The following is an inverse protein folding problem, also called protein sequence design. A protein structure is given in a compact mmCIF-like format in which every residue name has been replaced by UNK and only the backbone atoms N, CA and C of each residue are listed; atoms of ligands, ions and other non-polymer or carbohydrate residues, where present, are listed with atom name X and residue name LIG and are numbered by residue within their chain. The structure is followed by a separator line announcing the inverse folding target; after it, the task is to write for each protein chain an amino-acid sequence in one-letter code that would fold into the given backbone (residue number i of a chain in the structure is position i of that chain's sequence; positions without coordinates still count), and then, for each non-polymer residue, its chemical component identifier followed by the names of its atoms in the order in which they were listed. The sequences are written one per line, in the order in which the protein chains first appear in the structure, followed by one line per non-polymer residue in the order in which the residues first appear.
data_IF_653432159449
#
_entry.id   IF_653432159449
#
_cell.length_a   1.000
_cell.length_b   1.000
_cell.length_c   1.000
_cell.angle_alpha   90.00
_cell.angle_beta   90.00
_cell.angle_gamma   90.00
#
_symmetry.space_group_name_H-M   'P 1'
#
loop_
_entity.id
_entity.type
_entity.pdbx_description
1 polymer ?
#
# COMPACT_ATOMS: atom_id res chain seq x y z
N UNK A 1 -42.11 -43.24 -54.07
CA UNK A 1 -41.73 -43.51 -52.84
C UNK A 1 -40.74 -42.66 -52.12
N UNK A 2 -41.66 -41.31 -51.48
CA UNK A 2 -40.62 -40.85 -50.81
C UNK A 2 -40.17 -40.95 -49.48
N UNK A 3 -38.88 -41.51 -48.83
CA UNK A 3 -38.66 -41.24 -46.91
C UNK A 3 -37.93 -40.42 -47.06
N UNK A 4 -37.85 -39.44 -46.52
CA UNK A 4 -37.01 -38.45 -45.76
C UNK A 4 -36.95 -38.97 -44.29
N UNK A 5 -35.58 -39.31 -43.98
CA UNK A 5 -35.17 -40.22 -42.71
C UNK A 5 -34.56 -38.81 -41.82
N UNK A 6 -34.56 -37.97 -41.17
CA UNK A 6 -34.17 -37.29 -40.04
C UNK A 6 -32.30 -37.40 -39.96
N UNK A 7 -31.93 -36.45 -40.40
CA UNK A 7 -30.24 -35.95 -39.26
C UNK A 7 -30.68 -34.83 -38.31
N UNK A 8 -30.40 -35.37 -37.23
CA UNK A 8 -30.01 -34.11 -36.29
C UNK A 8 -29.23 -34.87 -34.95
N UNK A 9 -28.00 -35.23 -35.23
CA UNK A 9 -27.34 -35.21 -34.21
C UNK A 9 -26.39 -33.51 -33.84
N UNK A 10 -26.56 -33.65 -32.82
CA UNK A 10 -25.91 -31.84 -32.29
C UNK A 10 -24.61 -32.11 -31.70
N UNK A 11 -23.78 -31.59 -32.56
CA UNK A 11 -22.12 -31.25 -32.08
C UNK A 11 -22.00 -30.93 -30.54
N UNK A 12 -21.31 -31.87 -30.24
CA UNK A 12 -21.00 -31.44 -28.67
C UNK A 12 -20.02 -30.12 -29.11
N UNK A 13 -20.30 -29.47 -27.78
CA UNK A 13 -19.51 -28.31 -27.67
C UNK A 13 -17.68 -28.77 -27.31
N UNK A 14 -17.18 -27.75 -27.90
CA UNK A 14 -15.48 -28.08 -27.93
C UNK A 14 -15.28 -27.69 -26.64
N UNK A 15 -15.32 -27.06 -25.53
CA UNK A 15 -15.22 -26.47 -23.90
C UNK A 15 -16.00 -27.33 -23.14
N UNK A 16 -15.47 -28.71 -22.92
CA UNK A 16 -15.89 -29.77 -21.72
C UNK A 16 -14.10 -30.21 -21.44
N UNK A 17 -14.09 -29.05 -20.85
CA UNK A 17 -12.19 -29.68 -20.39
C UNK A 17 -12.17 -29.85 -19.12
N UNK A 18 -11.38 -30.53 -18.41
CA UNK A 18 -11.33 -31.63 -17.11
C UNK A 18 -11.41 -30.59 -16.44
N UNK A 19 -12.18 -30.84 -15.18
CA UNK A 19 -11.80 -30.96 -14.24
C UNK A 19 -10.91 -31.33 -13.08
N UNK A 20 -9.81 -31.23 -13.30
CA UNK A 20 -8.62 -32.04 -12.49
C UNK A 20 -8.51 -31.34 -11.39
N UNK A 21 -9.32 -31.76 -10.03
CA UNK A 21 -9.12 -31.51 -8.74
C UNK A 21 -7.69 -31.67 -8.46
N UNK A 22 -6.92 -30.46 -7.82
CA UNK A 22 -5.79 -30.82 -7.43
C UNK A 22 -5.92 -30.63 -5.97
N UNK A 23 -5.49 -31.86 -5.55
CA UNK A 23 -5.71 -31.18 -4.13
C UNK A 23 -4.69 -30.14 -3.34
N UNK A 24 -5.65 -29.94 -2.68
CA UNK A 24 -4.73 -28.56 -2.17
C UNK A 24 -3.53 -28.51 -1.22
N UNK A 25 -2.29 -28.53 -1.85
CA UNK A 25 -1.09 -27.99 -1.43
C UNK A 25 -0.83 -27.33 -0.43
N UNK A 26 -0.37 -27.68 1.10
CA UNK A 26 -0.33 -26.53 2.14
C UNK A 26 1.25 -26.32 1.49
N UNK A 27 1.29 -25.03 0.89
CA UNK A 27 2.54 -24.26 0.54
C UNK A 27 3.23 -23.84 2.14
N UNK A 28 3.82 -25.13 2.45
CA UNK A 28 4.54 -24.24 3.52
C UNK A 28 6.05 -22.93 3.15
N UNK A 29 5.60 -21.25 3.59
CA UNK A 29 6.09 -20.58 3.45
C UNK A 29 7.84 -20.39 3.67
N UNK A 30 8.45 -20.33 3.40
CA UNK A 30 10.29 -20.47 3.85
C UNK A 30 9.75 -19.81 5.33
N UNK A 31 10.04 -20.42 5.97
CA UNK A 31 10.46 -20.00 7.91
C UNK A 31 11.90 -18.81 7.81
N UNK A 32 11.51 -17.57 7.95
CA UNK A 32 12.50 -16.92 7.99
C UNK A 32 12.76 -17.60 9.36
N UNK A 33 14.58 -17.86 9.84
CA UNK A 33 14.95 -18.64 11.21
C UNK A 33 14.83 -17.56 12.14
N UNK A 34 14.31 -16.74 12.09
CA UNK A 34 13.75 -15.69 13.68
C UNK A 34 12.99 -16.37 14.52
N UNK A 35 13.02 -15.98 15.80
CA UNK A 35 12.68 -16.19 16.74
C UNK A 35 10.71 -15.88 16.66
N UNK A 36 9.82 -16.74 17.05
CA UNK A 36 8.47 -16.50 17.13
C UNK A 36 7.84 -15.10 18.09
N UNK A 37 7.97 -14.28 16.66
CA UNK A 37 7.38 -12.84 17.10
C UNK A 37 6.26 -12.22 17.22
N UNK A 38 5.45 -11.94 17.87
CA UNK A 38 4.24 -11.42 17.57
C UNK A 38 3.98 -9.59 18.06
N UNK A 39 3.34 -8.86 17.85
CA UNK A 39 2.75 -7.50 18.10
C UNK A 39 1.23 -7.13 18.46
N UNK A 40 1.48 -6.86 19.80
CA UNK A 40 0.38 -6.82 20.81
C UNK A 40 -0.11 -5.38 20.77
N UNK A 41 -1.51 -4.64 20.53
CA UNK A 41 -2.15 -3.75 20.67
C UNK A 41 -3.65 -3.38 21.50
N UNK A 42 -3.83 -2.74 22.13
CA UNK A 42 -5.12 -2.12 22.70
C UNK A 42 -6.31 -2.11 21.78
N UNK A 43 -7.19 -3.12 22.22
CA UNK A 43 -8.30 -3.28 21.66
C UNK A 43 -9.29 -2.92 22.54
N UNK A 44 -10.33 -1.61 22.85
CA UNK A 44 -10.49 -1.58 24.02
C UNK A 44 -10.35 -1.63 25.01
N UNK A 45 -10.58 -2.51 26.29
CA UNK A 45 -9.76 -3.13 27.04
C UNK A 45 -9.10 -4.21 27.37
N UNK A 46 -9.06 -4.68 26.45
CA UNK A 46 -7.96 -6.08 25.81
C UNK A 46 -7.15 -5.57 25.34
N UNK A 47 -5.73 -6.83 25.52
CA UNK A 47 -4.40 -6.40 24.80
C UNK A 47 -4.91 -7.90 23.63
N UNK A 48 -4.85 -7.56 22.61
CA UNK A 48 -4.46 -8.32 21.31
C UNK A 48 -3.55 -8.56 20.59
N UNK A 49 -3.31 -9.73 19.95
CA UNK A 49 -2.47 -9.62 18.99
C UNK A 49 -2.88 -8.70 17.56
N UNK A 50 -2.01 -7.72 16.74
CA UNK A 50 -2.17 -7.17 16.00
C UNK A 50 -1.64 -7.41 14.56
N UNK A 51 -0.18 -8.06 15.23
CA UNK A 51 0.42 -8.24 13.90
C UNK A 51 1.52 -9.33 14.93
N UNK A 52 1.36 -10.24 13.49
CA UNK A 52 2.18 -11.55 13.24
C UNK A 52 3.45 -12.09 12.51
N UNK A 53 4.29 -12.69 13.03
CA UNK A 53 5.49 -13.06 11.96
C UNK A 53 4.96 -14.51 11.27
N UNK A 54 5.62 -14.95 10.08
CA UNK A 54 5.20 -16.68 9.78
C UNK A 54 5.66 -17.39 11.05
N UNK A 55 7.06 -17.38 11.21
CA UNK A 55 7.11 -18.16 12.40
C UNK A 55 5.90 -18.46 13.25
N UNK A 56 5.47 -17.29 13.69
CA UNK A 56 5.00 -17.39 15.22
C UNK A 56 3.20 -18.24 14.41
N UNK A 57 2.92 -17.97 13.43
CA UNK A 57 1.95 -18.09 12.62
C UNK A 57 1.95 -19.29 12.17
N UNK A 58 2.62 -20.01 12.17
CA UNK A 58 2.91 -21.67 11.59
C UNK A 58 3.08 -22.27 13.04
N UNK A 59 2.84 -21.29 14.07
CA UNK A 59 2.38 -22.21 15.81
C UNK A 59 0.91 -22.18 16.20
N UNK A 60 0.37 -21.18 15.07
CA UNK A 60 -1.19 -21.17 15.01
C UNK A 60 -1.68 -20.23 16.44
N UNK A 61 -0.65 -18.77 16.21
CA UNK A 61 -0.90 -17.58 16.86
C UNK A 61 -1.30 -17.22 15.25
N UNK A 62 -2.19 -16.09 15.67
CA UNK A 62 -2.80 -14.95 14.86
C UNK A 62 -3.80 -13.68 15.37
N UNK A 63 -3.64 -13.02 13.97
CA UNK A 63 -4.47 -11.66 14.80
C UNK A 63 -5.58 -11.80 15.23
N UNK A 64 -6.14 -11.03 16.16
CA UNK A 64 -7.12 -10.78 17.19
C UNK A 64 -7.37 -11.62 18.26
N UNK A 65 -5.85 -12.62 18.59
CA UNK A 65 -5.93 -13.55 19.60
C UNK A 65 -5.35 -13.02 20.76
N UNK A 66 -6.21 -12.77 22.11
CA UNK A 66 -6.10 -12.43 23.09
C UNK A 66 -4.58 -12.96 23.77
N UNK A 67 -3.68 -11.77 24.04
CA UNK A 67 -2.32 -11.90 24.52
C UNK A 67 -1.48 -12.46 25.63
N UNK A 68 -2.77 -12.98 26.55
CA UNK A 68 -2.77 -14.11 27.22
C UNK A 68 -2.76 -15.60 26.79
N UNK A 69 -3.43 -15.73 25.99
CA UNK A 69 -3.72 -17.04 25.28
C UNK A 69 -2.38 -17.67 24.02
N UNK A 70 -2.22 -16.31 23.36
CA UNK A 70 -0.73 -16.60 22.37
C UNK A 70 0.13 -16.80 23.55
N UNK A 71 0.58 -15.93 24.64
CA UNK A 71 1.27 -16.63 25.74
C UNK A 71 1.28 -18.23 26.25
N UNK A 72 0.31 -18.64 26.27
CA UNK A 72 -0.29 -20.06 27.06
C UNK A 72 0.39 -20.89 25.74
N UNK A 73 -0.13 -20.41 24.69
CA UNK A 73 0.41 -21.43 23.49
C UNK A 73 1.54 -21.69 23.04
N UNK A 74 2.44 -20.83 23.10
CA UNK A 74 3.82 -20.83 22.97
C UNK A 74 4.72 -19.88 23.81
N UNK A 75 5.17 -21.08 24.33
CA UNK A 75 6.09 -20.34 25.97
C UNK A 75 7.62 -19.27 24.98
N UNK A 76 7.98 -19.63 24.23
CA UNK A 76 8.93 -18.99 23.61
C UNK A 76 8.55 -17.56 22.81
N UNK A 77 7.25 -17.32 22.63
CA UNK A 77 6.86 -15.92 22.13
C UNK A 77 7.50 -14.75 22.44
N UNK A 78 8.40 -13.86 21.13
CA UNK A 78 8.57 -12.80 21.48
C UNK A 78 7.22 -11.63 21.63
N UNK A 79 6.45 -11.14 22.62
CA UNK A 79 6.09 -10.60 22.49
C UNK A 79 6.01 -8.85 22.90
N UNK A 80 5.90 -8.32 21.96
CA UNK A 80 6.41 -6.51 21.57
C UNK A 80 4.93 -5.74 21.40
N UNK A 81 5.00 -4.30 22.50
CA UNK A 81 4.13 -3.55 22.26
C UNK A 81 3.72 -3.36 20.29
N UNK A 82 2.56 -2.98 19.98
CA UNK A 82 2.78 -1.91 18.71
C UNK A 82 2.95 -0.95 18.76
N UNK A 83 3.58 -0.03 17.63
CA UNK A 83 3.80 1.02 17.74
C UNK A 83 3.37 2.22 16.32
N UNK A 84 1.60 1.91 16.30
CA UNK A 84 1.07 2.29 15.23
C UNK A 84 1.45 3.61 14.64
N UNK A 85 1.67 4.34 15.57
CA UNK A 85 2.19 6.11 14.90
C UNK A 85 3.69 6.23 14.65
N UNK A 86 4.85 5.21 15.01
CA UNK A 86 5.80 4.96 14.38
C UNK A 86 5.81 4.18 13.25
N UNK A 87 4.80 3.26 12.47
CA UNK A 87 4.66 2.95 11.83
C UNK A 87 3.83 3.98 10.57
N UNK A 88 3.51 4.32 11.10
CA UNK A 88 3.03 5.31 9.98
C UNK A 88 3.67 6.18 9.09
N UNK A 89 4.72 6.98 10.46
CA UNK A 89 5.90 7.89 10.19
C UNK A 89 6.33 7.43 9.42
N UNK A 90 7.13 5.97 9.60
CA UNK A 90 7.67 5.43 8.65
C UNK A 90 7.22 5.31 7.11
N UNK A 91 5.91 5.04 7.27
CA UNK A 91 5.26 4.82 5.78
C UNK A 91 5.03 6.22 4.72
N UNK A 92 4.95 7.29 5.76
CA UNK A 92 4.91 8.44 5.30
C UNK A 92 5.97 8.67 4.74
N UNK A 93 7.54 8.83 5.31
CA UNK A 93 8.60 8.74 4.83
C UNK A 93 8.65 8.44 3.39
N UNK A 94 8.44 6.95 3.37
CA UNK A 94 8.92 6.18 2.69
C UNK A 94 7.37 6.21 1.13
N UNK A 95 6.31 6.75 1.45
CA UNK A 95 6.01 7.52 0.14
C UNK A 95 6.29 8.88 -0.25
N UNK A 96 6.97 9.66 0.50
CA UNK A 96 7.83 10.65 0.24
C UNK A 96 8.97 10.47 -0.47
N UNK A 97 9.82 9.83 0.18
CA UNK A 97 10.60 8.60 -1.18
C UNK A 97 10.05 8.57 -2.13
N UNK A 98 9.42 7.49 -2.43
CA UNK A 98 8.60 7.38 -4.08
C UNK A 98 8.52 8.44 -4.67
N UNK A 99 7.71 9.60 -3.85
CA UNK A 99 7.72 10.71 -4.94
C UNK A 99 9.00 11.48 -5.16
N UNK A 100 9.69 11.53 -4.60
CA UNK A 100 11.13 12.03 -4.78
C UNK A 100 11.92 10.97 -6.15
N UNK A 101 11.53 10.14 -5.69
CA UNK A 101 12.42 8.39 -6.45
C UNK A 101 11.91 7.97 -7.93
N UNK A 102 11.01 7.70 -7.40
CA UNK A 102 9.82 7.02 -8.60
C UNK A 102 8.84 7.61 -9.50
N UNK A 103 8.14 8.39 -8.64
CA UNK A 103 6.68 8.93 -9.04
C UNK A 103 5.99 10.08 -8.88
N UNK A 104 5.99 11.35 -9.04
CA UNK A 104 5.16 12.52 -8.75
C UNK A 104 4.15 12.21 -8.12
N UNK A 105 3.14 10.92 -8.98
CA UNK A 105 1.91 10.57 -7.90
C UNK A 105 2.52 9.35 -6.79
N UNK A 106 2.34 9.46 -5.79
CA UNK A 106 2.84 8.10 -4.71
C UNK A 106 2.38 8.93 -3.53
N UNK A 107 1.97 7.54 -2.99
CA UNK A 107 1.54 8.18 -1.50
C UNK A 107 0.80 6.81 -0.27
N UNK A 108 1.09 7.20 1.05
CA UNK A 108 0.93 6.02 1.69
C UNK A 108 -0.52 5.60 1.75
N UNK A 109 -0.72 3.79 2.03
CA UNK A 109 -1.99 3.68 2.25
C UNK A 109 -2.28 2.44 3.45
N UNK A 110 -1.99 3.11 4.44
CA UNK A 110 -2.84 2.44 5.70
C UNK A 110 -3.22 0.86 5.68
N UNK A 111 -2.47 0.25 6.55
CA UNK A 111 -1.21 0.43 7.45
C UNK A 111 -0.25 0.34 7.10
N UNK A 112 0.11 -0.47 6.15
CA UNK A 112 1.28 -0.96 5.27
C UNK A 112 1.84 -1.35 3.73
N UNK A 113 1.11 -0.16 2.98
CA UNK A 113 0.95 0.10 1.60
C UNK A 113 1.49 1.45 1.11
N UNK A 114 2.34 1.33 -0.09
CA UNK A 114 2.19 2.55 -1.05
C UNK A 114 1.06 2.21 -2.06
N UNK A 115 0.61 3.18 -2.99
CA UNK A 115 0.35 3.70 -3.92
C UNK A 115 1.55 4.38 -4.25
N UNK A 116 1.53 3.79 -6.26
CA UNK A 116 2.71 4.63 -6.96
C UNK A 116 1.79 4.28 -8.10
N UNK A 117 1.49 6.03 -8.93
CA UNK A 117 0.98 5.83 -10.34
C UNK A 117 2.18 6.04 -11.39
N UNK A 118 2.24 4.53 -12.17
CA UNK A 118 3.15 4.29 -13.59
C UNK A 118 3.29 5.14 -14.65
N UNK A 119 1.69 5.41 -14.66
CA UNK A 119 1.18 6.28 -16.05
C UNK A 119 2.65 7.88 -16.89
N UNK A 120 2.85 7.44 -17.59
CA UNK A 120 4.21 7.99 -18.02
C UNK A 120 5.60 7.76 -17.53
N UNK A 121 5.52 6.83 -16.51
CA UNK A 121 6.99 6.43 -15.86
C UNK A 121 7.75 5.32 -16.19
N UNK A 122 6.40 4.79 -16.82
CA UNK A 122 6.99 2.94 -17.32
C UNK A 122 8.42 2.90 -18.05
N UNK A 123 8.39 4.19 -19.20
CA UNK A 123 9.59 4.05 -19.75
C UNK A 123 10.89 4.41 -19.39
N UNK A 124 11.03 5.57 -18.48
CA UNK A 124 12.14 5.87 -17.82
C UNK A 124 12.40 4.66 -17.13
N UNK A 125 12.01 3.39 -16.78
CA UNK A 125 12.51 2.15 -15.81
C UNK A 125 12.88 0.75 -17.01
N UNK A 126 12.16 1.34 -17.83
CA UNK A 126 12.55 0.58 -19.19
C UNK A 126 11.48 -1.00 -18.93
N UNK A 127 9.98 -0.42 -18.57
CA UNK A 127 8.99 -1.22 -18.50
C UNK A 127 8.52 -1.23 -17.11
N UNK A 128 7.39 -1.50 -16.77
CA UNK A 128 7.12 -2.08 -15.79
C UNK A 128 7.36 -3.21 -15.13
N UNK A 129 7.87 -4.05 -15.89
CA UNK A 129 8.75 -5.44 -14.81
C UNK A 129 9.63 -4.93 -15.02
N UNK A 130 10.40 -4.01 -14.91
CA UNK A 130 12.09 -3.83 -14.38
C UNK A 130 11.55 -2.95 -12.92
N UNK A 131 10.63 -1.91 -13.78
CA UNK A 131 10.47 -1.18 -12.45
C UNK A 131 9.88 -1.92 -11.30
N UNK A 132 9.38 -3.02 -11.39
CA UNK A 132 8.93 -3.82 -10.09
C UNK A 132 9.68 -4.68 -9.40
N UNK A 133 10.69 -4.73 -10.16
CA UNK A 133 12.01 -5.59 -9.93
C UNK A 133 12.76 -4.93 -8.97
N UNK A 134 12.75 -3.68 -9.52
CA UNK A 134 13.95 -2.43 -9.29
C UNK A 134 13.31 -2.25 -7.72
N UNK A 135 12.20 -2.21 -7.26
CA UNK A 135 11.30 -1.63 -6.40
C UNK A 135 11.36 -2.64 -5.36
N UNK A 136 11.25 -4.24 -5.59
CA UNK A 136 11.21 -5.33 -4.74
C UNK A 136 12.91 -5.45 -4.42
N UNK A 137 13.88 -5.37 -5.08
CA UNK A 137 15.01 -5.08 -4.50
C UNK A 137 15.48 -4.27 -3.52
N UNK A 138 14.91 -2.81 -3.51
CA UNK A 138 15.33 -1.88 -2.89
C UNK A 138 14.37 -2.05 -1.45
N UNK A 139 13.01 -2.77 -1.37
CA UNK A 139 12.81 -2.85 -0.15
C UNK A 139 13.24 -4.23 0.29
N UNK A 140 14.04 -5.00 -0.41
CA UNK A 140 14.91 -6.24 0.47
C UNK A 140 16.02 -5.64 0.94
N UNK A 141 17.05 -4.45 0.19
CA UNK A 141 18.08 -4.01 0.82
C UNK A 141 17.76 -3.24 1.87
N UNK A 142 16.31 -2.69 1.84
CA UNK A 142 16.25 -1.44 2.91
C UNK A 142 15.43 -2.47 4.31
N UNK A 143 15.65 -3.68 4.15
CA UNK A 143 15.24 -4.80 5.24
C UNK A 143 13.54 -5.38 5.23
N UNK A 144 12.90 -4.47 4.42
CA UNK A 144 11.22 -4.74 3.64
C UNK A 144 11.24 -6.05 3.01
N UNK A 145 9.96 -6.77 3.08
CA UNK A 145 9.23 -7.41 2.16
C UNK A 145 8.22 -7.21 1.73
N UNK A 146 8.37 -6.87 0.44
CA UNK A 146 7.63 -6.38 -0.32
C UNK A 146 6.68 -7.19 -1.35
N UNK A 147 5.34 -6.94 -1.29
CA UNK A 147 3.92 -7.39 -2.30
C UNK A 147 3.72 -6.55 -3.36
N UNK A 148 4.25 -6.88 -4.83
CA UNK A 148 4.13 -5.29 -5.64
C UNK A 148 3.21 -5.67 -6.63
N UNK A 149 2.21 -4.89 -7.16
CA UNK A 149 1.37 -5.50 -7.81
C UNK A 149 0.64 -4.31 -8.71
N UNK A 150 0.61 -4.55 -10.17
CA UNK A 150 0.70 -3.31 -10.84
C UNK A 150 -0.53 -3.45 -11.70
N UNK A 151 -1.55 -2.90 -11.96
CA UNK A 151 -2.58 -2.97 -12.52
C UNK A 151 -3.98 -1.71 -13.07
N UNK A 152 -4.95 -1.59 -13.92
CA UNK A 152 -5.50 -0.41 -14.72
C UNK A 152 -5.59 0.97 -13.34
N UNK A 153 -6.27 0.17 -12.41
CA UNK A 153 -6.61 0.85 -11.23
C UNK A 153 -5.91 0.78 -9.98
N UNK A 154 -5.66 2.10 -9.27
CA UNK A 154 -5.73 1.80 -7.71
C UNK A 154 -6.73 0.56 -6.71
N UNK A 155 -7.40 0.58 -7.37
CA UNK A 155 -8.32 -0.41 -6.75
C UNK A 155 -7.60 -1.81 -6.81
N UNK A 156 -7.62 -2.13 -7.89
CA UNK A 156 -7.25 -3.49 -8.38
C UNK A 156 -5.80 -3.91 -7.79
N UNK A 157 -5.28 -3.06 -7.98
CA UNK A 157 -3.55 -3.27 -7.55
C UNK A 157 -3.32 -3.18 -6.41
N UNK A 158 -3.81 -2.75 -5.67
CA UNK A 158 -4.49 -2.80 -3.55
C UNK A 158 -4.39 -4.50 -3.48
N UNK A 159 -5.91 -4.81 -4.60
CA UNK A 159 -6.74 -6.39 -3.93
C UNK A 159 -5.61 -7.55 -4.51
N UNK A 160 -4.62 -7.12 -5.29
CA UNK A 160 -3.61 -8.16 -5.79
C UNK A 160 -2.51 -8.25 -5.23
N UNK A 161 -2.17 -6.32 -4.29
CA UNK A 161 -0.50 -6.89 -3.95
C UNK A 161 -1.36 -7.52 -1.86
N UNK A 162 -2.18 -7.23 -1.60
CA UNK A 162 -2.60 -7.87 -0.07
C UNK A 162 -3.38 -8.79 -0.45
N UNK A 163 -4.60 -9.44 -1.04
CA UNK A 163 -4.98 -10.67 -1.27
C UNK A 163 -4.29 -11.57 -2.11
N UNK A 164 -3.51 -11.59 -3.25
CA UNK A 164 -3.07 -12.28 -4.60
C UNK A 164 -2.10 -12.99 -3.67
N UNK A 165 -1.68 -13.87 -4.77
CA UNK A 165 -0.91 -14.77 -4.14
C UNK A 165 0.62 -15.11 -4.38
N UNK A 166 0.94 -14.02 -5.33
CA UNK A 166 2.34 -13.61 -6.03
C UNK A 166 3.06 -12.78 -5.31
N UNK A 167 4.07 -12.79 -5.06
CA UNK A 167 4.92 -11.24 -4.47
C UNK A 167 5.11 -10.81 -5.39
N UNK A 168 4.92 -10.49 -6.87
CA UNK A 168 5.18 -9.49 -8.42
C UNK A 168 3.68 -10.01 -8.82
N UNK A 169 2.99 -9.15 -9.54
CA UNK A 169 1.88 -9.50 -10.20
C UNK A 169 1.77 -7.93 -10.94
N UNK A 170 1.77 -8.54 -12.30
CA UNK A 170 1.64 -7.29 -13.51
C UNK A 170 0.19 -7.71 -14.30
N UNK A 171 -0.85 -7.37 -14.25
CA UNK A 171 -1.89 -7.34 -14.76
C UNK A 171 -2.14 -6.66 -16.73
N UNK A 172 -1.85 -6.84 -17.22
CA UNK A 172 -1.76 -6.44 -18.79
C UNK A 172 -3.44 -5.90 -18.78
N UNK A 173 -3.33 -4.42 -19.83
CA UNK A 173 -4.38 -3.67 -20.02
C UNK A 173 -5.99 -4.13 -20.38
N UNK A 174 -6.69 -4.08 -19.66
CA UNK A 174 -8.28 -4.86 -19.92
C UNK A 174 -8.15 -6.36 -18.99
N UNK A 175 -7.23 -6.70 -18.48
CA UNK A 175 -7.27 -7.42 -17.93
C UNK A 175 -7.61 -7.93 -16.00
N UNK A 176 -7.71 -6.36 -15.41
CA UNK A 176 -8.18 -6.53 -14.59
C UNK A 176 -9.16 -6.93 -13.64
N UNK A 177 -10.20 -7.14 -14.34
CA UNK A 177 -11.65 -7.96 -14.07
C UNK A 177 -11.18 -9.64 -13.62
N UNK A 178 -10.55 -9.91 -14.88
CA UNK A 178 -9.89 -11.32 -14.41
C UNK A 178 -9.33 -11.69 -13.30
N UNK A 179 -8.27 -10.90 -13.35
CA UNK A 179 -7.37 -11.34 -11.98
C UNK A 179 -7.70 -10.88 -10.72
N UNK A 180 -8.89 -10.39 -10.62
CA UNK A 180 -9.10 -9.64 -9.15
C UNK A 180 -10.70 -10.40 -8.72
N UNK A 181 -11.58 -11.01 -9.61
CA UNK A 181 -12.38 -12.13 -9.82
C UNK A 181 -12.33 -12.95 -8.61
N UNK A 182 -11.68 -13.71 -8.56
CA UNK A 182 -11.14 -14.64 -7.30
C UNK A 182 -10.60 -14.21 -6.13
N UNK A 183 -10.55 -13.05 -6.02
CA UNK A 183 -10.20 -12.43 -4.44
C UNK A 183 -11.32 -12.18 -3.58
N UNK A 184 -11.11 -12.37 -2.61
CA UNK A 184 -12.15 -12.31 -1.54
C UNK A 184 -13.11 -10.82 -1.76
N UNK A 185 -14.05 -10.83 -1.37
CA UNK A 185 -14.52 -9.27 -0.87
C UNK A 185 -13.79 -8.20 -0.27
N UNK A 186 -13.41 -8.85 0.88
CA UNK A 186 -12.26 -7.72 1.70
C UNK A 186 -11.26 -7.27 0.97
N UNK A 187 -11.04 -7.66 -0.34
CA UNK A 187 -9.85 -6.93 -1.55
C UNK A 187 -10.59 -5.41 -1.75
N UNK A 188 -11.57 -5.22 -1.75
CA UNK A 188 -12.24 -3.82 -2.31
C UNK A 188 -12.51 -2.51 -1.13
N UNK A 189 -11.55 -3.22 -0.06
CA UNK A 189 -11.27 -2.00 0.92
C UNK A 189 -12.96 -1.55 1.70
N UNK A 190 -13.59 -2.78 1.48
CA UNK A 190 -14.97 -2.50 2.24
C UNK A 190 -14.86 -2.01 3.90
N UNK A 191 -16.27 -1.08 3.81
CA UNK A 191 -16.53 -1.48 5.93
C UNK A 191 -16.99 -2.40 6.42
N UNK A 192 -16.88 -2.63 7.77
CA UNK A 192 -16.47 -3.92 8.05
C UNK A 192 -18.54 -4.45 8.44
N UNK A 193 -19.42 -3.42 8.36
CA UNK A 193 -20.79 -3.52 8.39
C UNK A 193 -21.04 -4.36 6.82
N UNK A 194 -20.07 -3.57 5.79
CA UNK A 194 -20.60 -4.02 4.47
C UNK A 194 -20.09 -5.43 4.37
N UNK A 195 -19.23 -5.47 4.96
CA UNK A 195 -18.40 -7.02 4.56
C UNK A 195 -19.36 -8.12 5.61
N UNK A 196 -19.76 -7.84 6.94
CA UNK A 196 -20.83 -8.42 7.20
C UNK A 196 -22.24 -8.67 6.54
N UNK A 197 -22.65 -8.03 5.72
CA UNK A 197 -23.47 -7.76 5.28
C UNK A 197 -23.38 -8.85 3.99
N UNK A 198 -22.13 -8.74 2.87
CA UNK A 198 -21.88 -9.39 2.34
C UNK A 198 -21.95 -10.73 2.30
N UNK A 199 -21.56 -11.10 3.38
CA UNK A 199 -21.63 -12.92 4.23
C UNK A 199 -22.74 -13.15 4.57
N UNK A 200 -23.34 -12.60 5.05
CA UNK A 200 -24.97 -12.94 5.34
C UNK A 200 -25.93 -12.98 3.59
N UNK A 201 -25.31 -12.43 3.04
CA UNK A 201 -25.62 -12.96 1.38
C UNK A 201 -25.13 -14.21 0.54
N UNK A 202 -24.38 -14.29 1.39
CA UNK A 202 -23.51 -15.07 0.37
C UNK A 202 -22.39 -14.87 -0.69
N UNK A 203 -21.94 -13.67 -0.30
CA UNK A 203 -21.05 -13.00 -1.41
C UNK A 203 -19.48 -13.36 -0.44
N UNK A 204 -18.57 -13.81 -1.08
CA UNK A 204 -17.25 -14.04 -0.91
C UNK A 204 -16.69 -13.97 -1.35
N UNK A 205 -16.56 -13.71 -2.64
CA UNK A 205 -15.53 -13.19 -3.79
C UNK A 205 -15.92 -12.04 -4.58
N UNK A 206 -14.80 -10.88 -5.09
CA UNK A 206 -15.86 -10.17 -6.12
C UNK A 206 -16.10 -10.62 -7.27
N UNK A 207 -16.23 -11.65 -7.88
CA UNK A 207 -16.59 -12.22 -8.82
C UNK A 207 -18.61 -12.55 -8.46
N UNK A 208 -18.53 -12.99 -7.59
CA UNK A 208 -20.47 -13.06 -6.90
C UNK A 208 -21.05 -12.11 -7.01
N UNK A 209 -20.38 -10.67 -6.71
CA UNK A 209 -20.81 -9.10 -7.04
C UNK A 209 -21.01 -8.73 -8.71
N UNK A 210 -19.93 -9.70 -9.63
CA UNK A 210 -20.30 -8.91 -11.25
C UNK A 210 -21.76 -9.25 -11.25
N UNK A 211 -22.29 -10.39 -11.34
CA UNK A 211 -23.54 -10.48 -12.28
C UNK A 211 -24.68 -9.71 -11.89
N UNK A 212 -24.36 -9.16 -10.43
CA UNK A 212 -25.98 -8.81 -9.76
C UNK A 212 -25.84 -6.78 -10.28
N UNK A 213 -27.08 -6.90 -10.25
CA UNK A 213 -27.01 -5.28 -10.86
C UNK A 213 -26.97 -4.13 -9.59
N UNK A 214 -26.70 -3.28 -9.87
CA UNK A 214 -25.95 -2.34 -8.68
C UNK A 214 -26.83 -1.70 -8.02
N UNK A 215 -27.95 -1.04 -8.46
CA UNK A 215 -29.22 -0.96 -7.70
C UNK A 215 -29.16 -2.07 -6.11
N UNK A 216 -29.72 -3.50 -6.60
CA UNK A 216 -29.52 -3.93 -5.74
C UNK A 216 -29.02 -4.31 -4.59
N UNK A 217 -27.43 -4.44 -5.14
CA UNK A 217 -26.38 -4.17 -4.50
C UNK A 217 -26.45 -3.20 -3.48
N UNK A 218 -26.49 -1.91 -4.05
CA UNK A 218 -26.36 -0.70 -3.16
C UNK A 218 -27.62 -1.06 -2.13
N UNK A 219 -28.41 -1.39 -1.85
CA UNK A 219 -29.52 -1.57 -1.20
C UNK A 219 -29.37 -2.51 -0.03
N UNK A 220 -28.01 -3.78 -0.21
CA UNK A 220 -27.48 -4.51 0.66
C UNK A 220 -26.29 -4.64 1.29
N UNK A 221 -25.47 -3.80 0.49
CA UNK A 221 -24.00 -3.38 1.14
C UNK A 221 -23.99 -1.92 1.15
N UNK A 222 -24.84 -0.59 0.52
CA UNK A 222 -24.19 0.56 0.40
C UNK A 222 -23.59 0.95 -0.58
N UNK A 223 -23.79 2.24 -1.22
CA UNK A 223 -23.21 2.75 -2.21
C UNK A 223 -22.07 2.86 -2.07
N UNK A 224 -21.38 3.13 -0.80
CA UNK A 224 -19.80 2.91 -0.65
C UNK A 224 -19.26 1.88 -1.12
N UNK A 225 -19.79 1.01 -1.01
CA UNK A 225 -19.38 -0.76 -1.61
C UNK A 225 -19.61 -0.59 -2.86
N UNK A 226 -20.32 -0.67 -3.55
CA UNK A 226 -20.36 -0.23 -4.91
C UNK A 226 -19.61 0.82 -5.52
N UNK A 227 -19.30 2.11 -4.79
CA UNK A 227 -18.48 2.87 -5.27
C UNK A 227 -16.77 2.54 -5.59
N UNK A 228 -16.93 1.33 -4.19
CA UNK A 228 -15.08 0.27 -4.10
C UNK A 228 -15.26 -0.32 -5.07
N UNK A 229 -16.59 -1.09 -5.66
CA UNK A 229 -15.85 -2.28 -6.55
C UNK A 229 -16.25 -1.62 -7.91
N UNK A 230 -16.67 -0.44 -7.91
CA UNK A 230 -16.23 0.45 -9.85
C UNK A 230 -15.14 1.29 -9.68
N UNK A 231 -14.30 1.85 -8.38
CA UNK A 231 -13.39 1.70 -8.59
C UNK A 231 -12.26 0.76 -8.97
N UNK A 232 -12.25 -0.33 -8.46
CA UNK A 232 -11.83 -1.57 -9.11
C UNK A 232 -11.79 -2.26 -10.39
N UNK A 233 -12.81 -1.79 -10.59
CA UNK A 233 -13.17 -2.53 -12.18
C UNK A 233 -12.73 -1.28 -13.14
N UNK A 234 -12.69 -0.01 -12.64
CA UNK A 234 -12.22 1.12 -13.58
C UNK A 234 -13.78 1.49 -14.12
N UNK A 235 -14.82 1.28 -13.48
CA UNK A 235 -16.03 2.48 -13.80
C UNK A 235 -16.23 3.59 -13.55
N UNK A 236 -15.55 3.83 -11.88
CA UNK A 236 -15.14 5.10 -11.24
C UNK A 236 -13.64 5.31 -11.22
N UNK A 237 -13.14 6.83 -11.36
CA UNK A 237 -11.86 7.14 -11.35
C UNK A 237 -11.97 7.23 -9.11
N UNK A 238 -10.65 6.42 -9.20
CA UNK A 238 -10.12 6.69 -7.79
C UNK A 238 -8.52 7.69 -7.48
N UNK A 239 -8.65 8.73 -7.87
CA UNK A 239 -7.35 9.65 -8.00
C UNK A 239 -6.51 9.35 -6.81
N UNK A 240 -5.24 8.82 -6.74
CA UNK A 240 -4.15 9.28 -6.06
C UNK A 240 -3.70 10.29 -5.35
N UNK A 241 -4.18 10.87 -4.30
CA UNK A 241 -3.49 11.88 -3.91
C UNK A 241 -2.57 11.78 -2.92
N UNK A 242 -1.27 12.39 -4.16
CA UNK A 242 -0.10 12.14 -3.55
C UNK A 242 0.74 13.03 -2.62
N UNK A 243 1.05 12.33 -1.37
CA UNK A 243 2.24 12.85 -0.75
C UNK A 243 2.95 14.32 -0.96
N UNK A 244 2.49 15.86 -0.67
CA UNK A 244 3.12 16.53 -0.69
C UNK A 244 5.02 16.59 -0.34
N UNK A 245 5.67 16.92 -1.35
CA UNK A 245 6.67 17.12 -0.99
C UNK A 245 6.96 18.49 -0.57
N UNK A 246 6.76 19.15 0.23
CA UNK A 246 7.29 20.50 0.78
C UNK A 246 7.96 20.47 0.92
N UNK A 247 8.93 21.41 0.14
CA UNK A 247 10.44 21.80 0.03
C UNK A 247 10.47 23.12 0.88
N UNK A 248 10.70 22.74 2.01
CA UNK A 248 10.47 24.44 2.94
C UNK A 248 11.89 25.14 2.33
N UNK A 249 11.38 26.24 1.50
CA UNK A 249 12.37 27.56 1.26
C UNK A 249 13.65 27.63 2.38
N UNK A 250 14.47 27.27 1.83
CA UNK A 250 15.90 27.75 2.65
C UNK A 250 17.36 28.59 1.68
N UNK A 251 17.76 29.18 2.40
CA UNK A 251 18.93 30.02 2.30
C UNK A 251 20.15 29.59 2.49
N UNK A 252 21.80 29.70 2.48
CA UNK A 252 23.04 29.61 2.89
C UNK A 252 23.34 30.47 2.51
N UNK A 253 24.16 31.21 3.66
CA UNK A 253 25.44 31.38 3.06
C UNK A 253 26.99 30.93 3.93
N UNK A 254 27.87 30.87 3.31
CA UNK A 254 29.20 30.08 3.39
C UNK A 254 30.03 31.18 3.91
N UNK A 255 30.70 31.65 4.98
CA UNK A 255 31.61 32.67 5.37
C UNK A 255 32.95 32.38 4.82
N UNK A 256 33.83 33.25 4.50
CA UNK A 256 34.86 33.12 4.44
C UNK A 256 36.14 32.80 5.90
N UNK A 257 35.77 33.49 6.65
CA UNK A 257 35.94 33.47 8.09
C UNK A 257 35.31 33.28 9.26
N UNK A 258 34.93 32.56 9.98
CA UNK A 258 34.29 32.76 11.18
C UNK A 258 33.99 34.05 11.58
N UNK A 259 32.73 34.29 12.45
CA UNK A 259 32.60 35.42 12.79
C UNK A 259 31.72 35.44 14.34
N UNK A 260 31.97 36.20 14.85
CA UNK A 260 31.66 36.00 16.34
C UNK A 260 31.14 37.42 17.16
N UNK A 261 30.82 38.37 16.58
CA UNK A 261 30.31 40.06 17.02
C UNK A 261 28.90 39.67 16.60
N UNK A 262 28.19 40.12 17.55
CA UNK A 262 26.94 40.20 17.29
C UNK A 262 26.50 41.35 16.08
N UNK A 263 27.31 41.96 15.53
CA UNK A 263 26.90 43.14 14.46
C UNK A 263 27.31 42.08 13.53
N UNK A 264 28.00 41.47 13.39
CA UNK A 264 29.05 40.84 11.42
C UNK A 264 27.67 39.82 11.63
N UNK A 265 26.88 38.89 13.11
CA UNK A 265 25.91 38.39 13.02
C UNK A 265 24.74 38.57 12.53
N UNK A 266 24.44 39.92 12.77
CA UNK A 266 23.22 40.73 12.56
C UNK A 266 23.27 40.95 11.03
N UNK A 267 23.80 41.31 10.28
CA UNK A 267 24.42 41.68 8.85
C UNK A 267 24.38 40.65 7.98
N UNK A 268 24.46 39.42 8.49
CA UNK A 268 24.67 38.01 7.66
C UNK A 268 23.01 37.11 7.76
N UNK A 269 22.34 38.12 8.88
CA UNK A 269 20.84 37.80 8.89
C UNK A 269 19.91 38.56 8.32
N UNK A 270 20.59 39.54 8.28
CA UNK A 270 19.95 40.67 7.14
C UNK A 270 20.29 39.94 5.62
N UNK A 271 21.34 40.15 5.23
CA UNK A 271 21.47 39.12 4.02
C UNK A 271 20.66 38.08 3.33
N UNK A 272 20.86 36.99 4.57
CA UNK A 272 20.25 35.66 4.67
C UNK A 272 18.39 35.85 4.26
N UNK A 273 17.89 36.84 5.43
CA UNK A 273 16.49 37.33 5.19
C UNK A 273 16.21 37.93 3.40
N UNK A 274 17.27 38.53 3.37
CA UNK A 274 16.85 39.44 1.77
C UNK A 274 17.11 38.15 0.70
N UNK A 275 18.05 37.00 0.70
CA UNK A 275 17.69 36.11 0.42
C UNK A 275 16.51 35.61 0.24
N UNK A 276 16.27 34.73 0.97
CA UNK A 276 14.85 34.22 1.66
C UNK A 276 13.86 35.18 1.09
N UNK A 277 13.64 36.85 1.52
CA UNK A 277 12.52 37.02 0.48
C UNK A 277 12.74 36.88 -0.65
N UNK A 278 13.00 37.09 -1.96
CA UNK A 278 13.38 36.60 -3.02
C UNK A 278 12.88 35.35 -3.52
N UNK A 279 13.49 34.20 -2.85
CA UNK A 279 13.28 33.21 -3.11
C UNK A 279 11.22 32.63 -2.82
N UNK A 280 11.17 33.26 -1.57
CA UNK A 280 9.71 32.95 -1.31
C UNK A 280 8.97 33.48 -2.00
N UNK A 281 9.13 34.84 -2.56
CA UNK A 281 8.23 36.00 -3.83
C UNK A 281 8.16 35.28 -4.63
N UNK A 282 9.65 34.73 -5.32
CA UNK A 282 9.57 33.95 -6.54
C UNK A 282 8.73 32.57 -6.43
N UNK A 283 8.20 31.76 -5.80
CA UNK A 283 7.25 30.60 -5.47
C UNK A 283 5.89 31.17 -4.94
N UNK A 284 5.57 33.06 -4.56
CA UNK A 284 4.52 32.80 -4.23
C UNK A 284 4.31 32.66 -2.99
N UNK A 285 4.82 32.34 -1.68
CA UNK A 285 4.92 32.06 -0.27
C UNK A 285 5.44 33.01 0.49
N UNK A 286 4.97 32.59 1.72
CA UNK A 286 5.05 33.85 3.22
C UNK A 286 5.30 32.95 4.12
N UNK A 287 6.09 33.07 4.98
CA UNK A 287 6.92 32.58 5.84
C UNK A 287 5.73 33.18 7.16
N UNK A 288 5.48 32.13 8.29
CA UNK A 288 4.96 32.18 9.42
C UNK A 288 5.88 31.86 10.79
N UNK A 289 7.08 31.31 10.20
CA UNK A 289 8.02 30.78 11.40
C UNK A 289 9.45 30.55 10.59
N UNK A 290 10.26 31.14 10.81
CA UNK A 290 11.91 31.28 11.01
C UNK A 290 12.64 30.56 11.44
N UNK A 291 13.28 29.79 10.87
CA UNK A 291 14.64 29.40 11.61
C UNK A 291 16.31 29.65 11.33
N UNK A 292 16.70 30.24 12.11
CA UNK A 292 18.23 30.66 11.80
C UNK A 292 18.90 29.19 12.12
N UNK A 293 20.07 28.79 11.95
CA UNK A 293 20.97 27.71 12.20
C UNK A 293 22.19 28.09 11.59
N UNK A 294 23.09 28.57 12.48
CA UNK A 294 24.65 28.04 12.26
C UNK A 294 25.45 27.01 12.57
N UNK A 295 26.58 27.00 11.53
CA UNK A 295 27.21 25.75 12.35
C UNK A 295 28.87 26.74 12.82
N UNK A 296 29.36 26.04 13.97
CA UNK A 296 30.11 26.78 14.97
C UNK A 296 31.50 26.28 13.99
N UNK A 297 32.72 26.77 14.63
CA UNK A 297 34.16 26.06 14.70
C UNK A 297 34.18 24.97 15.40
N UNK A 298 33.52 24.48 15.84
CA UNK A 298 33.75 23.19 16.43
C UNK A 298 32.76 22.04 16.20
N UNK A 299 32.40 22.57 14.71
CA UNK A 299 31.54 21.34 14.31
C UNK A 299 29.73 21.14 14.39
N UNK A 300 29.85 22.07 15.87
CA UNK A 300 28.40 21.75 16.35
C UNK A 300 27.13 23.09 15.54
N UNK A 301 26.26 22.31 15.85
CA UNK A 301 25.29 23.67 14.95
C UNK A 301 24.32 24.01 16.02
N UNK A 302 24.17 25.39 16.21
CA UNK A 302 23.32 25.86 16.93
C UNK A 302 21.68 26.97 16.34
N UNK A 303 20.85 26.83 16.46
CA UNK A 303 19.77 27.57 16.24
C UNK A 303 19.32 28.34 17.54
#
# INVERSE_FOLDING_TARGET
MRELGRRSEAASHPYKDQSVTRPAMIVTRPATAHAPLALVGKVGRREEVVAVCAAAASLGIHVGMAATHARALVSDLDLRPAEPEADAVLLDRLALLAVRRWSPIAAATPTDGLWLDLAGCDHLYGGEERFCRRLRAFCQRAGFTARVAVADTPGAAHALARYGREDLTIVPAGGTVRAISSLPIAALRLTGTALSAAKRFGFETIADLLPVARGPLARRLGLPAITRLDQALGGVAEPITPREDVTVPAVERRLLEPIGTAEAIAQVMEDLLGDLAEVLQASGLGARSLRLSGLCVDGTEQV
#
